data_IF_564788986201
#
_entry.id   IF_564788986201
#
_cell.length_a   1.000
_cell.length_b   1.000
_cell.length_c   1.000
_cell.angle_alpha   90.00
_cell.angle_beta   90.00
_cell.angle_gamma   90.00
#
_symmetry.space_group_name_H-M   'P 1'
#
loop_
_entity.id
_entity.type
_entity.pdbx_description
1 polymer ?
#
# COMPACT_ATOMS: atom_id res chain seq x y z
N UNK A 1 -11.15 -23.15 7.55
CA UNK A 1 -11.32 -21.73 8.21
C UNK A 1 -10.97 -20.94 7.12
N UNK A 2 -11.96 -19.53 7.65
CA UNK A 2 -11.54 -18.58 6.94
C UNK A 2 -10.71 -17.53 7.42
N UNK A 3 -9.53 -17.42 6.23
CA UNK A 3 -8.39 -16.13 6.91
C UNK A 3 -9.26 -15.04 7.13
N UNK A 4 -8.39 -14.76 8.16
CA UNK A 4 -9.05 -13.23 9.05
C UNK A 4 -8.02 -11.95 8.23
N UNK A 5 -9.55 -10.97 8.02
CA UNK A 5 -8.70 -9.65 6.92
C UNK A 5 -7.60 -9.12 8.02
N UNK A 6 -7.36 -7.62 7.08
CA UNK A 6 -6.20 -7.23 8.07
C UNK A 6 -6.41 -5.98 7.62
N UNK A 7 -6.02 -4.84 8.84
CA UNK A 7 -6.06 -3.73 9.48
C UNK A 7 -4.87 -3.08 9.59
N UNK A 8 -4.53 -2.29 8.01
CA UNK A 8 -3.01 -1.60 7.82
C UNK A 8 -2.99 -0.06 7.98
N UNK A 9 -2.46 0.10 9.09
CA UNK A 9 -2.33 1.62 9.14
C UNK A 9 -1.23 2.29 8.21
N UNK A 10 -0.96 3.22 7.44
CA UNK A 10 0.07 3.57 6.79
C UNK A 10 0.51 4.93 7.10
N UNK A 11 2.54 5.12 7.69
CA UNK A 11 2.69 6.65 8.24
C UNK A 11 3.42 6.73 6.50
N UNK A 12 3.11 7.68 6.05
CA UNK A 12 3.50 8.47 5.01
C UNK A 12 4.97 9.47 5.88
N UNK A 13 5.77 9.01 5.09
CA UNK A 13 7.20 9.86 6.04
C UNK A 13 7.79 11.20 4.87
N UNK A 14 8.22 12.20 5.24
CA UNK A 14 9.39 13.29 5.11
C UNK A 14 10.21 13.72 5.99
N UNK A 15 11.27 13.77 5.42
CA UNK A 15 12.62 14.15 6.18
C UNK A 15 12.51 13.68 8.08
N UNK A 16 11.92 12.19 8.34
CA UNK A 16 12.30 11.84 9.62
C UNK A 16 10.62 12.28 9.92
N UNK A 17 9.75 12.91 10.00
CA UNK A 17 8.30 12.51 10.12
C UNK A 17 6.99 12.29 9.51
N UNK A 18 6.18 11.91 10.43
CA UNK A 18 5.08 11.45 9.69
C UNK A 18 4.25 12.33 8.86
N UNK A 19 3.82 12.76 7.93
CA UNK A 19 3.11 13.85 6.99
C UNK A 19 1.82 12.87 6.13
N UNK A 20 1.14 13.95 6.81
CA UNK A 20 -0.28 13.83 5.72
C UNK A 20 -0.10 14.94 4.89
N UNK A 21 -0.61 14.63 3.50
CA UNK A 21 -1.16 15.94 2.57
C UNK A 21 -2.15 14.77 1.62
N UNK A 22 -2.96 16.29 1.42
CA UNK A 22 -3.96 16.20 0.32
C UNK A 22 -3.56 16.07 -0.92
N UNK A 23 -3.66 14.52 -1.81
CA UNK A 23 -2.92 14.51 -3.47
C UNK A 23 -1.50 14.69 -3.43
N UNK A 24 -0.41 14.18 -2.25
CA UNK A 24 0.70 15.05 -2.42
C UNK A 24 0.55 16.64 -1.98
N UNK A 25 -0.38 17.42 -1.68
CA UNK A 25 -0.40 18.53 -2.01
C UNK A 25 -0.30 19.04 -0.27
N UNK A 26 -0.16 20.24 0.37
CA UNK A 26 -0.09 20.99 1.55
C UNK A 26 0.13 19.94 2.87
N UNK A 27 1.48 19.63 2.74
CA UNK A 27 1.90 18.08 3.90
C UNK A 27 1.83 18.83 5.18
N UNK A 28 1.16 18.20 5.95
CA UNK A 28 0.60 18.89 7.22
C UNK A 28 1.67 17.55 8.66
N UNK A 29 2.65 17.87 9.14
CA UNK A 29 3.40 16.87 10.52
C UNK A 29 1.73 16.59 11.34
N UNK A 30 1.93 15.36 11.59
CA UNK A 30 1.01 14.04 12.30
C UNK A 30 1.93 13.56 13.08
N UNK A 31 3.27 13.88 13.40
CA UNK A 31 3.99 13.37 14.50
C UNK A 31 5.09 12.40 14.00
N UNK A 32 5.78 12.09 15.21
CA UNK A 32 6.57 10.97 15.82
C UNK A 32 6.19 9.62 14.88
N UNK A 33 7.08 8.91 13.86
CA UNK A 33 6.93 7.93 13.39
C UNK A 33 7.09 6.35 14.22
N UNK A 34 8.33 6.74 15.18
CA UNK A 34 8.31 5.38 16.02
C UNK A 34 7.25 5.48 17.42
N UNK A 35 6.95 6.60 17.40
CA UNK A 35 5.01 6.60 18.49
C UNK A 35 4.18 6.58 18.19
N UNK A 36 3.76 6.85 16.38
CA UNK A 36 2.68 6.79 16.16
C UNK A 36 2.87 4.60 15.52
N UNK A 37 3.82 4.31 15.68
CA UNK A 37 4.31 2.44 15.06
C UNK A 37 3.72 2.45 16.37
N UNK A 38 4.55 2.32 17.33
CA UNK A 38 4.16 2.01 18.80
C UNK A 38 2.78 1.87 19.13
N UNK A 39 1.82 2.87 18.80
CA UNK A 39 0.41 3.18 18.96
C UNK A 39 -0.50 1.94 18.30
N UNK A 40 -0.29 2.11 16.94
CA UNK A 40 -0.65 1.43 16.14
C UNK A 40 -0.79 -0.60 16.52
N UNK A 41 0.66 -0.33 16.85
CA UNK A 41 0.95 -1.57 17.39
C UNK A 41 0.22 -2.07 18.57
N UNK A 42 0.03 -1.29 19.28
CA UNK A 42 -0.44 -1.51 20.76
C UNK A 42 -1.93 -1.49 20.20
N UNK A 43 -2.43 -0.83 20.14
CA UNK A 43 -3.92 -0.78 19.48
C UNK A 43 -4.18 -1.75 18.33
N UNK A 44 -3.35 -2.88 17.73
CA UNK A 44 -3.82 -4.02 17.55
C UNK A 44 -4.07 -4.10 16.26
N UNK A 45 -2.99 -3.21 15.26
CA UNK A 45 -2.83 -3.27 14.23
C UNK A 45 -2.19 -4.96 13.34
N UNK A 46 -2.58 -4.94 12.32
CA UNK A 46 -2.59 -6.68 11.87
C UNK A 46 -0.84 -6.33 11.00
N UNK A 47 -0.39 -5.38 10.62
CA UNK A 47 0.74 -4.61 9.84
C UNK A 47 0.97 -3.33 9.99
N UNK A 48 1.93 -2.98 9.61
CA UNK A 48 2.69 -1.60 9.64
C UNK A 48 3.05 -1.56 7.85
N UNK A 49 2.83 -0.83 7.27
CA UNK A 49 3.16 -0.11 6.12
C UNK A 49 3.32 1.41 6.44
N UNK A 50 5.15 1.75 6.08
CA UNK A 50 5.90 2.71 6.52
C UNK A 50 6.12 3.29 4.91
N UNK A 51 5.89 4.33 4.43
CA UNK A 51 6.43 5.06 3.02
C UNK A 51 7.16 6.34 2.86
N UNK A 52 8.45 6.34 2.53
CA UNK A 52 9.31 7.33 2.15
C UNK A 52 9.03 7.98 0.93
N UNK A 53 7.79 9.31 1.33
CA UNK A 53 7.55 9.92 -0.03
C UNK A 53 8.44 10.68 -0.51
N UNK A 54 9.78 11.09 0.15
CA UNK A 54 11.50 12.07 0.37
C UNK A 54 12.08 11.24 -0.74
N UNK A 55 12.25 10.12 -0.80
CA UNK A 55 13.29 9.43 -0.94
C UNK A 55 14.72 9.59 -1.99
N UNK A 56 15.36 10.19 -1.35
CA UNK A 56 17.10 10.11 -2.32
C UNK A 56 17.97 9.75 -1.66
N UNK A 57 19.11 9.45 -2.52
CA UNK A 57 20.47 8.93 -2.15
C UNK A 57 20.82 9.45 -0.53
N UNK A 58 21.02 10.46 -0.80
CA UNK A 58 21.29 11.64 0.77
C UNK A 58 20.93 11.64 1.78
N UNK A 59 19.40 10.68 1.90
CA UNK A 59 18.65 10.88 3.05
C UNK A 59 18.40 9.33 3.49
N UNK A 60 19.01 8.35 2.60
CA UNK A 60 18.77 6.76 3.03
C UNK A 60 19.47 6.40 4.59
N UNK A 61 20.72 6.69 5.01
CA UNK A 61 21.00 7.09 6.23
C UNK A 61 20.10 7.00 7.68
N UNK A 62 19.29 8.12 7.01
CA UNK A 62 17.73 8.69 7.97
C UNK A 62 16.90 7.63 8.18
N UNK A 63 16.26 6.63 6.95
CA UNK A 63 15.73 6.17 6.94
C UNK A 63 15.77 4.32 7.44
N UNK A 64 17.50 3.77 7.20
CA UNK A 64 17.63 2.75 7.57
C UNK A 64 17.36 3.17 9.80
N UNK A 65 18.21 4.03 10.31
CA UNK A 65 17.98 4.75 11.47
C UNK A 65 16.58 4.54 11.75
N UNK A 66 15.87 4.99 10.88
CA UNK A 66 14.31 5.21 11.38
C UNK A 66 13.58 3.85 11.12
N UNK A 67 13.78 2.77 11.02
CA UNK A 67 13.02 1.84 10.54
C UNK A 67 13.96 0.64 11.00
N UNK A 68 15.17 0.66 12.22
CA UNK A 68 15.28 -0.08 13.24
C UNK A 68 15.22 0.83 14.31
N UNK A 69 14.57 2.20 14.54
CA UNK A 69 13.89 2.26 15.57
C UNK A 69 12.62 1.91 15.79
N UNK A 70 11.94 1.95 14.79
CA UNK A 70 10.52 1.13 14.81
C UNK A 70 10.61 0.16 15.07
N UNK A 71 11.11 -0.94 13.91
CA UNK A 71 11.39 -2.18 14.34
C UNK A 71 11.13 -2.64 15.85
N UNK A 72 12.15 -1.81 16.75
CA UNK A 72 12.33 -1.97 17.52
C UNK A 72 11.09 -1.65 19.06
N UNK A 73 10.06 -0.97 18.51
CA UNK A 73 8.67 -0.56 19.38
C UNK A 73 7.39 -1.59 18.84
N UNK A 74 7.78 -2.13 17.75
CA UNK A 74 6.46 -2.84 17.38
C UNK A 74 6.65 -4.40 17.64
N UNK A 75 5.24 -5.32 17.53
CA UNK A 75 5.50 -6.84 17.24
C UNK A 75 4.47 -7.15 16.22
N UNK A 76 4.57 -6.58 15.10
CA UNK A 76 3.81 -6.42 14.08
C UNK A 76 4.33 -6.39 12.76
N UNK A 77 3.92 -7.72 11.79
CA UNK A 77 4.87 -7.02 10.25
C UNK A 77 4.98 -5.91 9.99
N UNK A 78 6.05 -5.51 9.26
CA UNK A 78 6.39 -4.28 9.25
C UNK A 78 6.98 -3.79 7.41
N UNK A 79 6.18 -3.80 6.92
CA UNK A 79 6.62 -3.56 5.18
C UNK A 79 7.21 -1.99 5.25
N UNK A 80 8.30 -1.75 4.46
CA UNK A 80 8.84 -0.41 4.33
C UNK A 80 9.48 0.04 2.44
N UNK A 81 8.60 1.18 1.93
CA UNK A 81 8.64 1.47 0.76
C UNK A 81 9.11 2.92 1.03
N UNK A 82 9.38 3.43 -0.55
CA UNK A 82 10.19 4.76 -1.10
C UNK A 82 11.68 4.23 -1.48
N UNK A 83 11.49 4.70 -2.33
CA UNK A 83 13.32 4.69 -2.89
C UNK A 83 14.16 3.71 -3.33
N UNK A 84 13.26 2.27 -2.95
CA UNK A 84 13.50 0.84 -3.61
C UNK A 84 13.79 1.36 -5.13
N UNK A 85 15.25 1.13 -5.15
CA UNK A 85 15.74 0.75 -6.75
C UNK A 85 16.42 -0.06 -7.53
N UNK A 86 17.40 -0.79 -6.29
CA UNK A 86 18.50 -1.85 -6.10
C UNK A 86 18.03 -2.99 -5.10
N UNK A 87 18.88 -4.13 -5.01
CA UNK A 87 19.18 -5.23 -4.27
C UNK A 87 19.67 -4.71 -2.94
N UNK A 88 20.54 -3.75 -2.98
CA UNK A 88 21.18 -3.35 -2.09
C UNK A 88 20.59 -2.30 -1.08
N UNK A 89 19.49 -1.63 -2.10
CA UNK A 89 18.30 -1.15 -1.00
C UNK A 89 17.86 -2.26 -0.34
N UNK A 90 16.76 -2.59 -0.39
CA UNK A 90 15.65 -3.54 -0.21
C UNK A 90 17.19 -4.34 0.90
N UNK A 91 18.21 -4.97 0.85
CA UNK A 91 19.10 -5.30 1.80
C UNK A 91 18.61 -5.03 3.09
N UNK A 92 19.48 -3.41 2.79
CA UNK A 92 19.48 -2.10 3.69
C UNK A 92 18.23 -2.19 4.36
N UNK A 93 16.86 -2.41 3.84
CA UNK A 93 15.53 -1.64 4.90
C UNK A 93 15.62 -3.17 5.19
N UNK A 94 15.51 -4.51 4.81
CA UNK A 94 15.47 -5.56 5.52
C UNK A 94 16.30 -5.87 6.80
N UNK A 95 17.67 -5.72 6.81
CA UNK A 95 18.74 -5.69 7.48
C UNK A 95 18.26 -5.04 8.78
N UNK A 96 17.82 -3.22 8.51
CA UNK A 96 16.76 -2.76 9.50
C UNK A 96 16.13 -3.20 10.47
N UNK A 97 15.42 -4.10 9.86
CA UNK A 97 14.41 -4.30 10.95
C UNK A 97 13.01 -4.80 10.07
N UNK A 98 12.75 -4.47 8.55
CA UNK A 98 11.94 -4.65 8.20
C UNK A 98 11.37 -5.83 7.62
N UNK A 99 10.23 -6.65 7.68
CA UNK A 99 10.05 -7.82 7.27
C UNK A 99 9.95 -7.98 6.16
N UNK A 100 9.28 -6.56 4.89
CA UNK A 100 9.14 -6.92 3.82
C UNK A 100 9.56 -5.41 3.09
N UNK A 101 9.75 -5.12 2.00
CA UNK A 101 10.19 -4.16 0.89
C UNK A 101 8.96 -3.65 0.56
N UNK A 102 8.57 -2.83 0.08
CA UNK A 102 7.57 -2.21 -1.01
C UNK A 102 8.28 -2.03 -2.26
N UNK A 103 8.37 -1.83 -3.56
CA UNK A 103 8.63 -1.48 -4.83
C UNK A 103 7.95 -0.90 -5.70
N UNK A 104 7.61 -0.04 -6.11
CA UNK A 104 7.31 0.57 -7.10
C UNK A 104 7.97 0.69 -8.77
N UNK A 105 8.20 2.21 -8.86
CA UNK A 105 8.92 2.64 -10.19
C UNK A 105 10.52 1.80 -10.03
N UNK A 106 11.08 1.28 -9.42
CA UNK A 106 11.85 0.20 -9.52
C UNK A 106 11.48 -1.12 -10.17
N UNK A 107 10.53 -1.28 -9.79
CA UNK A 107 10.09 -2.57 -10.32
C UNK A 107 9.56 -2.13 -11.95
N UNK A 108 8.65 -1.25 -12.25
CA UNK A 108 8.37 -1.00 -13.44
C UNK A 108 8.93 -0.77 -14.54
N UNK A 109 10.39 0.09 -13.89
CA UNK A 109 11.50 0.61 -14.41
C UNK A 109 12.50 -0.74 -15.01
N UNK A 110 12.79 -1.70 -14.38
CA UNK A 110 13.48 -3.17 -14.26
C UNK A 110 12.77 -4.27 -13.26
N UNK A 111 11.48 -4.36 -14.22
CA UNK A 111 10.86 -5.84 -13.34
C UNK A 111 11.27 -6.76 -12.96
N UNK A 112 12.74 -7.28 -13.57
CA UNK A 112 13.64 -7.92 -13.29
C UNK A 112 14.18 -8.21 -11.72
N UNK A 113 13.77 -7.10 -11.19
CA UNK A 113 14.53 -6.79 -10.06
C UNK A 113 13.40 -7.64 -8.87
N UNK A 114 12.33 -7.84 -9.47
CA UNK A 114 11.68 -8.79 -8.52
C UNK A 114 11.76 -10.03 -8.52
N UNK A 115 11.93 -10.37 -9.62
CA UNK A 115 12.82 -12.36 -9.41
C UNK A 115 13.96 -12.17 -8.52
N UNK A 116 14.89 -11.23 -8.66
CA UNK A 116 16.19 -11.14 -8.34
C UNK A 116 16.34 -10.81 -6.53
N UNK A 117 15.27 -10.15 -5.84
CA UNK A 117 14.73 -10.19 -4.81
C UNK A 117 14.03 -11.35 -4.33
N UNK A 118 13.41 -11.82 -4.90
CA UNK A 118 12.62 -13.06 -4.35
C UNK A 118 13.47 -14.30 -4.17
N UNK A 119 14.67 -14.60 -5.41
CA UNK A 119 15.28 -15.56 -4.60
C UNK A 119 16.44 -15.18 -3.53
N UNK A 120 16.47 -14.06 -3.62
CA UNK A 120 17.66 -13.53 -2.42
C UNK A 120 17.07 -13.86 -0.89
N UNK A 121 15.39 -13.60 -0.66
CA UNK A 121 14.90 -12.92 0.24
C UNK A 121 13.43 -13.85 0.30
N UNK A 122 13.24 -14.42 -0.58
CA UNK A 122 12.31 -15.29 -0.45
C UNK A 122 10.90 -14.43 -0.91
N UNK A 123 9.70 -14.95 -1.70
CA UNK A 123 8.73 -13.93 -1.93
C UNK A 123 7.65 -13.45 -1.38
N UNK A 124 7.57 -13.76 0.00
CA UNK A 124 6.98 -13.23 1.66
C UNK A 124 7.62 -11.94 1.97
N UNK A 125 9.25 -11.49 1.66
CA UNK A 125 9.68 -10.30 1.79
C UNK A 125 8.76 -9.33 0.55
N UNK A 126 8.27 -9.82 -0.53
CA UNK A 126 8.77 -8.40 -1.93
C UNK A 126 6.67 -8.19 -1.75
N UNK A 127 6.55 -7.34 -1.26
CA UNK A 127 5.38 -6.17 -2.18
C UNK A 127 5.73 -5.28 -3.34
N UNK A 128 4.39 -5.40 -3.94
CA UNK A 128 4.90 -4.73 -5.52
C UNK A 128 4.01 -3.63 -5.09
N UNK A 129 3.92 -2.67 -5.30
CA UNK A 129 3.44 -1.47 -5.16
C UNK A 129 2.63 -0.87 -6.16
N UNK A 130 1.48 -0.54 -6.55
CA UNK A 130 1.50 -0.33 -7.93
C UNK A 130 -0.30 0.96 -7.47
N UNK A 131 0.49 1.90 -8.25
CA UNK A 131 -0.11 3.72 -8.10
C UNK A 131 -1.04 3.54 -9.72
N UNK A 132 -2.48 3.32 -9.31
CA UNK A 132 -3.34 3.48 -10.81
C UNK A 132 -4.15 4.25 -10.40
N UNK A 133 -4.46 5.06 -11.69
CA UNK A 133 -5.80 6.07 -12.62
C UNK A 133 -6.27 5.48 -13.77
N UNK A 134 -7.94 5.74 -13.22
CA UNK A 134 -8.44 5.89 -14.78
C UNK A 134 -7.56 6.47 -15.54
N UNK A 135 -7.11 6.23 -17.33
CA UNK A 135 -7.22 6.95 -18.43
C UNK A 135 -8.34 6.79 -19.18
N UNK A 136 -9.00 7.73 -19.79
CA UNK A 136 -9.95 7.95 -20.78
C UNK A 136 -9.50 7.83 -22.18
N UNK A 137 -7.90 7.69 -22.75
CA UNK A 137 -7.29 7.64 -23.92
C UNK A 137 -7.60 5.48 -23.98
N UNK A 138 -8.57 5.63 -24.58
CA UNK A 138 -8.92 3.93 -24.47
C UNK A 138 -8.31 3.72 -26.31
N UNK A 139 -7.52 4.39 -26.53
CA UNK A 139 -7.07 4.24 -28.03
C UNK A 139 -5.93 2.53 -27.55
N UNK A 140 -6.23 1.47 -28.63
CA UNK A 140 -5.29 0.40 -28.62
C UNK A 140 -5.24 -0.33 -27.04
N UNK A 141 -6.04 -0.02 -26.10
CA UNK A 141 -6.26 -0.76 -24.90
C UNK A 141 -6.98 -2.18 -24.89
N UNK A 142 -6.81 -3.19 -23.75
CA UNK A 142 -7.49 -4.50 -24.17
C UNK A 142 -8.61 -4.53 -23.15
N UNK A 143 -8.45 -3.83 -21.75
CA UNK A 143 -8.79 -3.93 -20.22
C UNK A 143 -9.74 -2.16 -20.74
N UNK A 144 -10.81 -2.55 -21.53
CA UNK A 144 -11.40 -0.98 -21.21
C UNK A 144 -12.79 -1.12 -20.46
N UNK A 145 -13.21 -0.47 -19.32
CA UNK A 145 -14.38 -0.52 -18.48
C UNK A 145 -15.05 0.77 -18.81
N UNK A 146 -16.31 0.92 -18.20
CA UNK A 146 -17.32 2.12 -18.69
C UNK A 146 -18.26 2.38 -17.23
N UNK A 147 -18.38 3.18 -16.53
CA UNK A 147 -18.92 4.33 -15.83
C UNK A 147 -19.71 5.32 -16.30
N UNK A 148 -20.85 5.35 -16.22
CA UNK A 148 -21.61 6.94 -16.89
C UNK A 148 -21.72 6.58 -18.48
N UNK A 149 -21.40 5.49 -19.31
CA UNK A 149 -20.99 5.85 -20.76
C UNK A 149 -19.65 6.16 -20.84
N UNK A 150 -18.92 6.72 -19.78
CA UNK A 150 -17.66 7.21 -20.02
C UNK A 150 -17.11 5.60 -19.94
N UNK A 151 -15.77 5.30 -21.38
CA UNK A 151 -14.97 4.53 -21.56
C UNK A 151 -13.73 4.77 -20.75
N UNK A 152 -13.12 3.84 -20.01
CA UNK A 152 -11.18 4.08 -19.37
C UNK A 152 -10.49 2.39 -19.57
N UNK A 153 -9.85 2.84 -18.81
CA UNK A 153 -8.88 1.73 -18.62
C UNK A 153 -8.14 2.20 -17.38
N UNK A 154 -6.94 1.32 -16.51
CA UNK A 154 -6.83 1.96 -15.65
C UNK A 154 -5.15 1.49 -15.61
N UNK A 155 -4.86 2.74 -15.72
CA UNK A 155 -3.13 2.71 -15.89
C UNK A 155 -2.84 3.02 -15.07
N UNK A 156 -1.48 2.12 -14.93
CA UNK A 156 0.02 2.12 -13.82
C UNK A 156 0.44 3.74 -13.77
N UNK A 157 0.89 4.15 -12.63
CA UNK A 157 1.58 5.62 -12.54
C UNK A 157 2.67 5.18 -11.64
N UNK A 158 3.74 5.85 -11.84
CA UNK A 158 5.08 6.26 -11.10
C UNK A 158 5.39 7.49 -10.71
N UNK A 159 6.40 7.76 -9.59
CA UNK A 159 7.15 8.37 -8.68
C UNK A 159 6.19 9.10 -7.97
N UNK A 160 5.07 8.17 -7.13
CA UNK A 160 4.16 8.72 -6.31
C UNK A 160 3.14 9.55 -7.14
N UNK A 161 2.48 8.61 -8.28
CA UNK A 161 1.38 9.26 -8.93
C UNK A 161 1.80 10.45 -10.41
N UNK A 162 2.88 10.76 -10.51
CA UNK A 162 3.40 11.93 -11.32
C UNK A 162 3.49 11.26 -12.86
N UNK A 163 3.95 10.34 -12.86
CA UNK A 163 4.36 10.15 -14.48
C UNK A 163 3.42 9.06 -14.94
N UNK A 164 3.21 8.97 -15.84
CA UNK A 164 2.03 7.60 -16.54
C UNK A 164 3.41 6.95 -16.98
N UNK A 165 2.44 5.21 -17.38
CA UNK A 165 3.46 4.39 -18.11
C UNK A 165 2.85 3.35 -19.26
N UNK A 166 1.83 3.67 -19.82
CA UNK A 166 1.47 2.58 -20.41
C UNK A 166 1.15 1.63 -20.19
N UNK A 167 1.39 1.49 -18.41
CA UNK A 167 0.95 0.04 -19.09
C UNK A 167 -0.59 -0.43 -17.98
N UNK A 168 -1.04 -1.32 -18.46
CA UNK A 168 -2.40 -1.90 -18.24
C UNK A 168 -2.27 -2.37 -16.44
N UNK A 169 -3.46 -1.72 -15.55
CA UNK A 169 -2.69 -2.66 -14.21
C UNK A 169 -3.14 -3.80 -14.04
N UNK A 170 -4.04 -4.54 -14.82
CA UNK A 170 -4.50 -5.93 -14.59
C UNK A 170 -3.16 -6.70 -15.43
N UNK A 171 -2.37 -6.51 -16.50
CA UNK A 171 -1.80 -6.80 -17.19
C UNK A 171 -0.20 -6.82 -16.35
N UNK A 172 -0.17 -5.49 -15.56
CA UNK A 172 1.43 -5.25 -14.72
C UNK A 172 0.67 -6.04 -13.60
N UNK A 173 -0.23 -6.61 -12.67
CA UNK A 173 -0.61 -6.99 -11.46
C UNK A 173 -0.15 -8.72 -11.65
N UNK A 174 -0.40 -9.64 -13.10
CA UNK A 174 -0.73 -10.48 -13.37
C UNK A 174 0.97 -10.67 -13.35
N UNK A 175 2.02 -10.04 -13.99
CA UNK A 175 3.10 -9.94 -14.66
C UNK A 175 4.01 -9.38 -13.25
N UNK A 176 3.74 -9.17 -12.37
CA UNK A 176 4.70 -8.86 -11.01
C UNK A 176 4.30 -10.01 -10.44
N UNK A 177 3.20 -10.83 -9.98
CA UNK A 177 3.11 -12.05 -9.87
C UNK A 177 3.47 -12.81 -10.40
N UNK A 178 3.99 -13.28 -12.04
CA UNK A 178 4.85 -14.28 -12.47
C UNK A 178 6.15 -14.38 -12.37
N UNK A 179 6.58 -12.96 -11.78
CA UNK A 179 8.08 -12.52 -11.29
C UNK A 179 8.24 -12.91 -9.58
N UNK A 180 7.50 -13.48 -9.10
CA UNK A 180 7.26 -13.48 -7.92
C UNK A 180 7.06 -12.76 -6.41
N UNK A 181 6.27 -11.74 -6.76
CA UNK A 181 6.02 -11.23 -5.57
C UNK A 181 5.01 -11.87 -4.74
N UNK A 182 4.94 -11.08 -3.32
CA UNK A 182 4.13 -12.23 -2.66
C UNK A 182 3.04 -11.91 -2.32
N UNK A 183 3.08 -10.04 -2.59
CA UNK A 183 1.96 -9.27 -2.20
C UNK A 183 1.45 -8.02 -3.07
N UNK A 184 0.58 -7.79 -3.53
CA UNK A 184 0.52 -6.24 -3.90
C UNK A 184 -0.30 -5.36 -3.33
N UNK A 185 0.49 -4.10 -3.17
CA UNK A 185 -0.41 -2.96 -2.57
C UNK A 185 -0.73 -2.03 -3.53
N UNK A 186 -2.73 -2.03 -3.68
CA UNK A 186 -2.92 -1.54 -4.65
C UNK A 186 -3.66 -0.30 -3.98
N UNK A 187 -3.18 0.76 -4.66
CA UNK A 187 -3.28 2.50 -4.36
C UNK A 187 -4.11 3.20 -5.58
N UNK A 188 -5.41 3.71 -5.49
CA UNK A 188 -6.32 4.39 -6.49
C UNK A 188 -5.73 5.75 -6.36
N UNK A 189 -4.94 6.02 -7.51
CA UNK A 189 -4.61 7.76 -7.21
C UNK A 189 -5.90 8.14 -7.33
N UNK A 190 -7.36 8.02 -7.93
CA UNK A 190 -8.59 8.75 -8.21
C UNK A 190 -9.16 8.95 -7.11
N UNK A 191 -9.10 7.46 -5.48
CA UNK A 191 -9.89 7.62 -4.77
C UNK A 191 -8.71 8.68 -3.36
N UNK A 192 -7.07 7.91 -3.60
CA UNK A 192 -6.74 8.80 -2.75
C UNK A 192 -6.61 10.20 -1.98
N UNK A 193 -6.68 10.50 -0.86
CA UNK A 193 -7.48 11.64 -0.07
C UNK A 193 -9.24 12.75 -0.39
N UNK A 194 -9.63 11.41 -0.85
CA UNK A 194 -11.30 11.17 -1.28
C UNK A 194 -11.74 12.03 0.15
N UNK A 195 -11.66 10.87 0.95
CA UNK A 195 -12.17 10.21 1.86
C UNK A 195 -13.63 9.92 1.39
N UNK A 196 -13.61 9.20 0.51
CA UNK A 196 -15.02 8.83 -0.09
C UNK A 196 -15.24 7.08 -0.39
N UNK A 197 -14.55 6.34 0.35
CA UNK A 197 -14.33 5.26 0.15
C UNK A 197 -13.67 4.45 -0.75
N UNK A 198 -12.95 3.25 -0.69
CA UNK A 198 -12.06 2.54 -1.69
C UNK A 198 -12.55 2.39 -3.01
N UNK A 199 -11.64 2.42 -4.15
CA UNK A 199 -12.08 2.03 -5.73
C UNK A 199 -12.51 0.20 -6.05
N UNK A 200 -13.53 0.21 -5.48
CA UNK A 200 -14.02 -1.23 -5.68
C UNK A 200 -13.62 -1.89 -6.59
N UNK A 201 -13.89 -0.92 -7.86
CA UNK A 201 -13.67 -1.72 -9.42
C UNK A 201 -12.34 -2.14 -9.60
N UNK A 202 -12.05 -0.92 -9.27
CA UNK A 202 -10.16 -1.18 -9.40
C UNK A 202 -9.69 -2.68 -8.51
N UNK A 203 -10.34 -2.48 -7.43
CA UNK A 203 -10.15 -3.43 -6.48
C UNK A 203 -10.04 -4.74 -6.55
N UNK A 204 -11.62 -4.89 -7.14
CA UNK A 204 -11.76 -6.12 -7.21
C UNK A 204 -11.40 -7.04 -8.75
N UNK A 205 -11.02 -5.94 -9.37
CA UNK A 205 -10.70 -6.39 -11.07
C UNK A 205 -9.11 -7.00 -10.55
N UNK A 206 -8.47 -6.62 -10.22
CA UNK A 206 -6.90 -6.89 -9.20
C UNK A 206 -7.00 -7.93 -8.71
N UNK A 207 -7.78 -8.30 -7.52
CA UNK A 207 -8.38 -9.16 -6.66
C UNK A 207 -8.15 -10.53 -7.54
N UNK A 208 -9.36 -10.43 -8.29
CA UNK A 208 -9.71 -11.49 -9.58
C UNK A 208 -8.36 -11.86 -10.66
N UNK A 209 -7.64 -11.19 -10.84
CA UNK A 209 -6.31 -11.37 -11.79
C UNK A 209 -5.49 -12.14 -11.61
N UNK A 210 -4.94 -11.92 -9.90
CA UNK A 210 -3.78 -12.77 -9.61
C UNK A 210 -4.63 -13.30 -8.11
N UNK A 211 -3.49 -14.29 -7.73
CA UNK A 211 -3.63 -15.42 -6.49
C UNK A 211 -2.77 -14.91 -5.53
N UNK A 212 -2.01 -13.83 -5.60
CA UNK A 212 -1.44 -13.44 -4.27
C UNK A 212 -2.13 -12.48 -3.75
N UNK A 213 -1.98 -12.32 -2.04
CA UNK A 213 -3.09 -11.46 -1.31
C UNK A 213 -2.79 -9.97 -2.07
N UNK A 214 -3.71 -9.02 -2.00
CA UNK A 214 -3.41 -7.93 -2.64
C UNK A 214 -4.23 -7.02 -1.03
N UNK A 215 -3.58 -5.59 -0.92
CA UNK A 215 -4.03 -4.48 0.02
C UNK A 215 -4.55 -3.24 -0.75
N UNK A 216 -5.61 -2.88 -0.38
CA UNK A 216 -6.65 -2.18 -0.67
C UNK A 216 -6.07 -0.81 -0.33
N UNK A 217 -5.32 0.62 -1.26
CA UNK A 217 -4.94 1.64 -0.84
C UNK A 217 -6.30 2.76 -1.27
N UNK A 218 -6.17 3.83 -0.65
CA UNK A 218 -6.27 4.97 -1.18
C UNK A 218 -8.10 4.89 -1.09
N UNK A 219 -8.75 6.06 -0.36
CA UNK A 219 -9.72 6.54 -0.29
C UNK A 219 -10.45 6.43 1.27
N UNK A 220 -9.60 6.06 2.40
CA UNK A 220 -10.62 5.43 3.12
C UNK A 220 -10.54 6.94 3.99
N UNK A 221 -11.87 6.67 4.68
CA UNK A 221 -12.21 8.08 5.44
C UNK A 221 -13.30 7.73 6.83
N UNK A 222 -13.76 6.48 6.33
CA UNK A 222 -14.89 5.71 7.77
C UNK A 222 -14.35 4.54 8.18
N UNK A 223 -14.61 3.90 8.86
CA UNK A 223 -14.69 2.26 9.21
C UNK A 223 -15.50 1.36 8.13
N UNK A 224 -16.67 2.19 7.81
CA UNK A 224 -17.74 1.45 6.43
C UNK A 224 -16.89 1.22 5.00
N UNK A 225 -15.89 2.35 4.75
CA UNK A 225 -15.19 2.22 3.89
C UNK A 225 -14.40 0.71 3.50
N UNK A 226 -13.65 0.43 4.80
CA UNK A 226 -13.53 -1.15 5.03
C UNK A 226 -14.35 -2.13 4.94
N UNK A 227 -15.78 -1.77 5.66
CA UNK A 227 -16.83 -2.92 5.41
C UNK A 227 -16.94 -3.03 4.01
N UNK A 228 -17.10 -1.68 3.07
CA UNK A 228 -17.22 -2.18 2.10
C UNK A 228 -16.45 -2.48 1.26
N UNK A 229 -15.11 -2.37 1.07
CA UNK A 229 -13.73 -3.37 0.23
C UNK A 229 -13.91 -4.60 0.53
N UNK A 230 -14.03 -5.16 1.73
CA UNK A 230 -13.77 -6.26 2.10
C UNK A 230 -15.14 -6.86 1.90
N UNK A 231 -16.38 -6.71 1.91
CA UNK A 231 -17.58 -7.65 1.34
C UNK A 231 -17.36 -7.22 -0.25
N UNK A 232 -17.49 -6.26 -0.93
CA UNK A 232 -17.85 -6.02 -2.21
C UNK A 232 -16.37 -7.07 -3.32
N UNK A 233 -15.02 -7.02 -2.83
CA UNK A 233 -13.94 -7.35 -3.21
C UNK A 233 -13.46 -8.52 -3.41
N UNK A 234 -13.28 -9.15 -1.83
CA UNK A 234 -13.24 -9.94 -1.11
C UNK A 234 -11.43 -9.75 -1.09
N UNK A 235 -10.89 -8.79 -1.51
CA UNK A 235 -9.64 -8.26 -1.07
C UNK A 235 -8.88 -9.02 1.27
N UNK A 236 -8.00 -9.10 0.72
CA UNK A 236 -7.49 -9.61 1.97
C UNK A 236 -7.03 -8.54 3.06
N UNK A 237 -6.52 -7.77 2.64
CA UNK A 237 -6.49 -6.44 3.59
C UNK A 237 -6.98 -4.74 3.25
N UNK A 238 -6.94 -3.82 4.32
CA UNK A 238 -7.64 -2.56 3.41
C UNK A 238 -6.38 -1.95 4.23
N UNK A 239 -5.51 -1.11 3.61
CA UNK A 239 -4.78 0.30 4.29
C UNK A 239 -5.18 1.55 4.72
N UNK A 240 -5.12 2.08 5.48
CA UNK A 240 -5.28 3.65 5.82
C UNK A 240 -4.72 4.49 6.50
N UNK A 241 -4.70 5.85 6.60
CA UNK A 241 -3.42 6.03 6.82
C UNK A 241 -4.57 7.85 7.58
N UNK A 242 -5.11 8.18 7.22
CA UNK A 242 -5.74 10.19 7.68
C UNK A 242 -7.28 9.03 9.18
N UNK A 243 -7.69 7.87 8.87
CA UNK A 243 -8.44 8.10 9.73
C UNK A 243 -8.06 7.53 11.30
N UNK A 244 -6.39 6.77 11.34
CA UNK A 244 -5.74 6.82 12.23
C UNK A 244 -5.20 7.85 12.81
N UNK A 245 -4.52 9.13 11.72
CA UNK A 245 -3.50 9.76 12.21
C UNK A 245 -4.28 11.06 12.97
N UNK A 246 -5.55 11.03 12.61
CA UNK A 246 -6.69 12.33 13.32
C UNK A 246 -7.63 11.87 14.60
N UNK A 247 -7.00 10.54 15.41
CA UNK A 247 -7.80 10.19 16.09
C UNK A 247 -9.01 10.30 16.13
N UNK A 248 -9.00 10.06 14.53
CA UNK A 248 -11.12 10.15 14.79
C UNK A 248 -11.37 8.29 14.99
N UNK A 249 -10.07 7.96 14.51
CA UNK A 249 -10.89 5.86 15.41
C UNK A 249 -9.47 5.59 15.46
N UNK A 250 -9.70 4.81 16.83
CA UNK A 250 -8.44 3.59 17.16
C UNK A 250 -8.29 2.60 15.95
N UNK A 251 -7.06 2.06 15.76
CA UNK A 251 -7.19 0.78 15.38
C UNK A 251 -8.20 -0.39 15.72
N UNK A 252 -8.03 -0.62 17.01
CA UNK A 252 -8.98 -1.32 17.97
C UNK A 252 -10.54 -1.12 17.37
N UNK A 253 -10.74 0.42 17.41
CA UNK A 253 -12.23 0.26 17.45
C UNK A 253 -12.81 0.32 16.14
N UNK A 254 -11.98 0.43 14.89
CA UNK A 254 -12.11 0.05 13.69
C UNK A 254 -13.07 -1.48 13.43
N UNK A 255 -11.60 -1.87 13.82
CA UNK A 255 -11.46 -3.89 14.05
C UNK A 255 -12.90 -4.37 15.08
N UNK A 256 -13.27 -3.73 15.62
CA UNK A 256 -14.80 -4.19 16.81
C UNK A 256 -15.25 -3.97 15.44
N UNK A 257 -15.76 -2.59 14.93
CA UNK A 257 -17.23 -2.36 14.14
C UNK A 257 -17.09 -3.40 12.89
N UNK A 258 -16.00 -3.22 12.48
CA UNK A 258 -16.16 -4.76 10.97
C UNK A 258 -15.99 -5.95 11.69
N UNK A 259 -16.31 -6.22 12.73
CA UNK A 259 -16.00 -7.57 13.58
C UNK A 259 -17.73 -7.16 13.44
N UNK A 260 -18.58 -6.80 14.33
CA UNK A 260 -20.10 -6.47 14.41
C UNK A 260 -20.71 -6.31 13.00
N UNK A 261 -19.54 -5.98 12.13
CA UNK A 261 -20.29 -6.44 10.43
C UNK A 261 -20.28 -8.18 10.05
N UNK A 262 -19.90 -8.79 10.46
CA UNK A 262 -19.86 -10.13 10.13
C UNK A 262 -18.13 -10.29 9.04
N UNK A 263 -17.64 -9.63 9.35
CA UNK A 263 -16.22 -10.10 9.04
C UNK A 263 -14.68 -10.31 10.02
N UNK A 264 -14.41 -11.53 9.41
CA UNK A 264 -13.64 -11.58 10.20
C UNK A 264 -12.40 -11.10 10.51
N UNK A 265 -11.85 -10.58 11.58
CA UNK A 265 -10.75 -9.43 12.30
C UNK A 265 -10.14 -10.36 13.30
N UNK A 266 -8.84 -10.15 13.44
CA UNK A 266 -7.94 -10.22 14.51
C UNK A 266 -8.82 -9.42 15.37
N UNK A 267 -8.96 -9.01 17.00
CA UNK A 267 -9.35 -7.99 18.27
C UNK A 267 -9.01 -8.46 19.38
#
# INVERSE_FOLDING_TARGET
>A
MTLTKRVIPCLDVAKGRVVKGLNFKSIKDAGDPVSLAKKYSDEGADELVFLDITASEEKREIIKSLVSKVAQVINIPFTVGGGVKTLQHARDILLSGADKVAINTGAVKNPQIISELMELFGRQCIVVAIDVKRNYNIKNQKNIFSINDKKFWFEVFIYGGKKETGLDAIEWAKKVESLGAGEILLTSIDMDGTKDGYDIELTKKIVNSVSIPVIASGGCGKPDDMIDVFQKTNVEAALAASIFHYETHSVNRVKKIIKENGIPVRV
#
